data_IF_869970291384
#
_entry.id   IF_869970291384
#
_cell.length_a   1.000
_cell.length_b   1.000
_cell.length_c   1.000
_cell.angle_alpha   90.00
_cell.angle_beta   90.00
_cell.angle_gamma   90.00
#
_symmetry.space_group_name_H-M   'P 1'
#
loop_
_entity.id
_entity.type
_entity.pdbx_description
1 polymer ?
#
# COMPACT_ATOMS: atom_id res chain seq x y z
N UNK A 1 -17.77 0.03 14.27
CA UNK A 1 -16.25 1.10 14.81
C UNK A 1 -15.01 0.92 14.16
N UNK A 2 -14.29 2.37 14.22
CA UNK A 2 -12.94 2.21 13.82
C UNK A 2 -12.32 2.15 15.28
N UNK A 3 -11.27 1.18 15.02
CA UNK A 3 -11.04 0.81 16.16
C UNK A 3 -9.27 1.18 16.07
N UNK A 4 -9.09 2.58 17.13
CA UNK A 4 -7.61 3.42 17.01
C UNK A 4 -6.20 2.26 16.99
N UNK A 5 -6.87 1.02 17.36
CA UNK A 5 -5.61 0.17 17.14
C UNK A 5 -5.41 -0.70 15.77
N UNK A 6 -6.71 -1.21 15.54
CA UNK A 6 -6.28 -1.52 13.90
C UNK A 6 -5.62 -0.27 12.62
N UNK A 7 -5.96 0.67 12.80
CA UNK A 7 -5.62 2.17 12.77
C UNK A 7 -4.17 1.96 12.46
N UNK A 8 -3.54 1.97 13.80
CA UNK A 8 -2.13 2.32 14.07
C UNK A 8 -1.45 1.41 13.62
N UNK A 9 -1.94 0.12 13.97
CA UNK A 9 -1.21 -1.30 13.11
C UNK A 9 -0.97 -1.42 11.86
N UNK A 10 -1.99 -1.06 11.15
CA UNK A 10 -2.57 -0.63 9.68
C UNK A 10 -1.25 0.35 9.15
N UNK A 11 -1.12 1.37 9.82
CA UNK A 11 -0.20 2.51 9.25
C UNK A 11 0.99 2.38 9.34
N UNK A 12 1.46 0.98 10.32
CA UNK A 12 2.66 1.05 10.68
C UNK A 12 3.39 -0.29 9.93
N UNK A 13 2.68 -1.49 9.32
CA UNK A 13 2.85 -2.22 8.17
C UNK A 13 3.11 -1.25 6.97
N UNK A 14 1.84 -0.49 6.59
CA UNK A 14 1.70 0.49 5.61
C UNK A 14 3.54 1.03 5.65
N UNK A 15 3.84 1.71 6.26
CA UNK A 15 5.30 2.32 6.11
C UNK A 15 6.51 1.30 6.32
N UNK A 16 6.66 -0.09 6.69
CA UNK A 16 7.23 -0.88 6.45
C UNK A 16 7.02 -1.28 4.87
N UNK A 17 6.38 -1.64 4.65
CA UNK A 17 5.78 -1.89 2.97
C UNK A 17 6.41 -0.86 2.35
N UNK A 18 6.26 0.37 2.61
CA UNK A 18 6.48 1.19 1.78
C UNK A 18 8.19 1.54 1.84
N UNK A 19 8.98 1.11 2.85
CA UNK A 19 10.27 0.96 2.76
C UNK A 19 10.39 -0.59 2.24
N UNK A 20 10.24 -1.20 1.99
CA UNK A 20 10.21 -2.57 1.24
C UNK A 20 9.76 -2.30 0.02
N UNK A 21 9.05 -1.43 -0.70
CA UNK A 21 8.49 -1.21 -2.26
C UNK A 21 9.82 -0.40 -3.01
N UNK A 22 10.66 1.00 -1.85
CA UNK A 22 11.67 1.80 -2.23
C UNK A 22 12.77 0.85 -2.55
N UNK A 23 12.86 -0.08 -1.91
CA UNK A 23 13.96 -0.95 -1.88
C UNK A 23 14.15 -1.88 -3.07
N UNK A 24 12.14 -2.60 -3.79
CA UNK A 24 12.58 -2.92 -4.34
C UNK A 24 12.30 -2.55 -5.86
N UNK A 25 11.89 -0.92 -5.66
CA UNK A 25 11.86 -0.19 -7.10
C UNK A 25 13.28 0.25 -7.67
N UNK A 26 14.21 0.60 -6.52
CA UNK A 26 15.42 1.03 -7.15
C UNK A 26 16.44 0.05 -7.88
N UNK A 27 16.47 -0.95 -7.85
CA UNK A 27 17.17 -1.67 -8.46
C UNK A 27 16.44 -1.72 -9.73
N UNK A 28 15.66 -1.69 -10.01
CA UNK A 28 15.08 -2.42 -11.37
C UNK A 28 14.21 -1.64 -12.18
N UNK A 29 14.04 -0.58 -11.78
CA UNK A 29 13.32 0.52 -12.28
C UNK A 29 13.52 2.17 -12.69
N UNK A 30 14.61 2.41 -12.34
CA UNK A 30 15.42 3.62 -12.20
C UNK A 30 14.67 4.70 -12.22
N UNK A 31 13.95 4.67 -11.12
CA UNK A 31 12.99 6.04 -10.28
C UNK A 31 14.00 6.61 -9.79
N UNK A 32 14.15 8.05 -9.75
CA UNK A 32 15.10 8.78 -8.85
C UNK A 32 14.30 8.75 -7.41
N UNK A 33 15.35 8.75 -6.78
CA UNK A 33 14.84 8.44 -5.10
C UNK A 33 14.60 10.10 -4.22
N UNK A 34 13.99 10.89 -5.05
CA UNK A 34 13.17 12.47 -5.03
C UNK A 34 12.19 11.88 -4.73
N UNK A 35 11.32 10.38 -5.41
CA UNK A 35 9.63 9.92 -5.44
C UNK A 35 9.82 8.81 -4.51
N UNK A 36 11.07 8.65 -3.82
CA UNK A 36 10.51 7.69 -2.32
C UNK A 36 9.94 7.83 -1.29
N UNK A 37 9.70 9.87 -0.72
CA UNK A 37 8.77 10.02 0.14
C UNK A 37 7.62 9.96 -0.60
N UNK A 38 6.88 9.89 -1.76
CA UNK A 38 5.41 10.15 -2.15
C UNK A 38 5.18 8.44 -2.45
N UNK A 39 6.06 7.03 -2.57
CA UNK A 39 6.35 5.77 -2.37
C UNK A 39 5.32 5.60 -0.94
N UNK A 40 6.36 6.27 0.12
CA UNK A 40 6.06 5.94 1.17
C UNK A 40 4.55 6.43 1.89
N UNK A 41 4.60 7.66 1.56
CA UNK A 41 3.36 8.41 1.88
C UNK A 41 2.44 7.45 1.34
N UNK A 42 1.88 7.45 0.16
CA UNK A 42 1.04 6.33 -0.65
C UNK A 42 0.73 5.16 -0.02
N UNK A 43 1.93 4.59 0.50
CA UNK A 43 1.71 3.47 1.50
C UNK A 43 1.70 3.07 2.76
N UNK A 44 1.85 4.48 3.25
CA UNK A 44 1.19 5.00 4.97
C UNK A 44 -0.19 5.15 5.03
N UNK A 45 -0.98 5.59 3.52
CA UNK A 45 -2.23 6.21 3.55
C UNK A 45 -3.11 5.18 3.47
N UNK A 46 -2.27 3.92 2.49
CA UNK A 46 -3.02 2.85 1.82
C UNK A 46 -3.26 1.77 3.18
N UNK A 47 -2.25 1.70 4.40
CA UNK A 47 -1.91 1.11 5.33
C UNK A 47 -3.10 1.89 6.57
N UNK A 48 -3.20 3.17 6.39
CA UNK A 48 -4.10 3.78 7.36
C UNK A 48 -5.85 3.88 6.98
N UNK A 49 -5.98 3.64 6.11
CA UNK A 49 -6.94 3.40 4.78
C UNK A 49 -7.31 2.05 5.26
N UNK A 50 -7.04 0.87 4.96
CA UNK A 50 -6.80 -0.50 5.06
C UNK A 50 -7.48 -0.68 6.88
N UNK A 51 -6.60 0.00 7.88
CA UNK A 51 -7.22 0.32 9.38
C UNK A 51 -8.27 0.95 9.27
N UNK A 52 -8.41 1.93 9.15
CA UNK A 52 -9.68 2.44 8.91
C UNK A 52 -11.02 1.83 8.55
N UNK A 53 -10.38 1.36 7.35
CA UNK A 53 -11.73 0.89 6.48
C UNK A 53 -12.37 -0.34 7.29
N UNK A 54 -13.98 -0.33 7.69
CA UNK A 54 -15.12 -0.86 8.08
C UNK A 54 -15.97 -1.64 7.00
N UNK A 55 -15.05 -1.83 5.07
CA UNK A 55 -16.16 -2.03 4.39
C UNK A 55 -16.36 -3.88 4.46
N UNK A 56 -17.54 -4.44 4.86
CA UNK A 56 -18.17 -5.56 4.85
C UNK A 56 -18.30 -6.61 3.53
N UNK A 57 -16.64 -6.28 3.06
CA UNK A 57 -17.01 -6.85 1.90
C UNK A 57 -15.90 -8.13 1.08
N UNK A 58 -15.58 -8.11 2.80
CA UNK A 58 -14.39 -9.65 3.14
C UNK A 58 -12.86 -9.14 2.53
N UNK A 59 -12.42 -9.99 3.40
CA UNK A 59 -10.82 -9.11 3.48
C UNK A 59 -10.35 -9.54 2.66
N UNK A 60 -10.18 -10.38 1.64
CA UNK A 60 -9.74 -10.15 0.17
C UNK A 60 -9.82 -8.82 -0.60
N UNK A 61 -10.79 -8.51 -0.60
CA UNK A 61 -11.77 -7.63 -1.52
C UNK A 61 -11.30 -6.11 -1.27
N UNK A 62 -11.27 -6.03 0.24
CA UNK A 62 -11.20 -4.92 1.11
C UNK A 62 -9.50 -4.41 0.73
N UNK A 63 -8.78 -5.39 1.03
CA UNK A 63 -7.21 -4.77 0.98
C UNK A 63 -6.64 -5.02 -0.44
N UNK A 64 -7.18 -5.65 -1.53
CA UNK A 64 -7.44 -5.68 -2.92
C UNK A 64 -7.47 -3.96 -3.25
N UNK A 65 -8.76 -3.58 -2.97
CA UNK A 65 -9.91 -2.38 -3.51
C UNK A 65 -8.61 -1.51 -2.70
N UNK A 66 -8.23 -1.28 -2.01
CA UNK A 66 -7.69 -0.11 -1.17
C UNK A 66 -6.33 -0.43 -1.85
N UNK A 67 -5.87 -1.11 -1.92
CA UNK A 67 -4.47 -1.57 -2.40
C UNK A 67 -4.45 -0.89 -3.34
N UNK A 68 -5.30 -0.84 -4.15
CA UNK A 68 -5.59 -0.65 -5.71
C UNK A 68 -5.99 1.07 -5.63
N UNK A 69 -6.55 1.51 -5.28
CA UNK A 69 -7.06 2.93 -5.03
C UNK A 69 -6.44 3.68 -4.40
N UNK A 70 -5.39 3.49 -3.23
CA UNK A 70 -4.07 4.04 -2.90
C UNK A 70 -3.03 4.48 -3.76
N UNK A 71 -2.90 3.06 -4.70
CA UNK A 71 -1.69 2.96 -5.61
C UNK A 71 -1.87 3.49 -6.94
N UNK A 72 -3.44 3.45 -7.43
CA UNK A 72 -3.30 3.82 -8.71
C UNK A 72 -3.56 5.59 -9.47
N UNK A 73 -3.57 6.36 -8.21
CA UNK A 73 -3.56 8.10 -8.64
C UNK A 73 -2.30 8.22 -8.87
N UNK A 74 -0.66 7.26 -8.42
CA UNK A 74 0.19 7.83 -8.26
C UNK A 74 0.97 7.18 -10.08
N UNK A 75 0.02 6.14 -10.57
CA UNK A 75 0.24 5.86 -12.07
C UNK A 75 0.78 6.72 -13.20
N UNK A 76 -0.16 7.71 -13.23
CA UNK A 76 0.83 8.81 -14.33
C UNK A 76 1.64 9.36 -13.85
N UNK A 77 2.04 9.57 -13.12
CA UNK A 77 3.39 10.24 -12.42
C UNK A 77 4.49 8.73 -12.42
N UNK A 78 4.20 8.02 -12.01
CA UNK A 78 5.45 6.68 -12.37
C UNK A 78 5.62 6.40 -13.74
N UNK A 79 4.64 6.44 -14.78
CA UNK A 79 4.44 5.76 -16.24
C UNK A 79 5.64 6.71 -16.60
N UNK A 80 5.39 8.15 -16.54
CA UNK A 80 6.41 8.96 -17.54
C UNK A 80 7.88 8.51 -16.79
N UNK A 81 8.24 8.52 -15.59
CA UNK A 81 9.23 7.95 -15.25
C UNK A 81 9.96 6.54 -15.86
N UNK A 82 8.69 5.29 -15.72
CA UNK A 82 9.09 3.88 -16.05
C UNK A 82 7.90 3.30 -16.19
N UNK A 83 7.26 3.03 -17.43
CA UNK A 83 6.31 2.09 -17.57
C UNK A 83 6.27 0.76 -16.77
N UNK A 84 7.20 0.27 -16.14
CA UNK A 84 7.30 -0.59 -15.63
C UNK A 84 7.42 -0.53 -14.32
N UNK A 85 8.38 0.67 -13.69
CA UNK A 85 8.09 1.19 -12.36
C UNK A 85 6.31 1.18 -12.13
N UNK A 86 6.19 2.55 -12.78
CA UNK A 86 4.50 2.25 -12.54
C UNK A 86 3.47 1.12 -12.73
N UNK A 87 3.89 0.13 -13.37
CA UNK A 87 2.86 -1.23 -13.25
C UNK A 87 3.57 -1.94 -11.78
N UNK A 88 4.64 -1.94 -11.02
CA UNK A 88 5.37 -2.86 -10.21
C UNK A 88 4.92 -1.73 -8.88
N UNK A 89 4.33 0.01 -9.33
CA UNK A 89 4.31 0.43 -7.59
C UNK A 89 2.52 -0.01 -7.82
N UNK A 90 2.17 -0.17 -8.80
CA UNK A 90 0.34 -0.57 -8.76
C UNK A 90 0.44 -2.34 -8.17
N UNK A 91 0.97 -3.12 -8.50
CA UNK A 91 1.02 -4.04 -8.57
C UNK A 91 1.57 -4.34 -7.17
N UNK A 92 2.30 -4.13 -6.27
CA UNK A 92 2.80 -3.99 -4.72
C UNK A 92 1.59 -3.26 -4.27
N UNK A 93 0.94 -2.28 -4.81
CA UNK A 93 0.11 -1.54 -3.24
C UNK A 93 -1.13 -2.77 -3.74
N UNK A 94 -1.47 -3.58 -4.67
CA UNK A 94 -2.84 -4.36 -4.65
C UNK A 94 -2.20 -5.42 -3.40
N UNK A 95 -0.83 -6.30 -4.00
CA UNK A 95 -0.76 -7.09 -2.87
C UNK A 95 -0.33 -6.91 -1.23
N UNK A 96 0.50 -5.55 -1.42
CA UNK A 96 0.64 -5.14 0.40
C UNK A 96 -0.79 -4.86 0.80
N UNK A 97 -1.98 -4.56 -0.06
CA UNK A 97 -2.99 -4.14 0.72
C UNK A 97 -4.02 -5.34 1.00
N UNK A 98 -3.63 -6.85 0.55
CA UNK A 98 -4.17 -7.68 0.81
C UNK A 98 -3.23 -8.00 1.81
N UNK A 99 -2.04 -7.98 1.96
CA UNK A 99 -0.95 -8.71 3.28
C UNK A 99 -1.83 -8.14 4.21
N UNK A 100 -1.31 -6.34 4.53
CA UNK A 100 -1.73 -5.72 5.47
C UNK A 100 -3.49 -6.24 5.88
N UNK A 101 -3.95 -6.46 5.26
CA UNK A 101 -5.44 -7.05 5.71
C UNK A 101 -5.65 -8.20 6.06
N UNK A 102 -4.59 -8.66 5.52
CA UNK A 102 -4.47 -10.11 6.24
C UNK A 102 -4.17 -10.55 7.38
N UNK A 103 -2.81 -9.56 7.77
CA UNK A 103 -2.27 -9.41 9.19
C UNK A 103 -3.12 -9.03 10.24
N UNK A 104 -4.11 -8.09 9.86
CA UNK A 104 -4.97 -7.30 10.57
C UNK A 104 -5.86 -8.17 10.89
N UNK A 105 -6.72 -8.47 9.87
CA UNK A 105 -7.89 -9.23 10.23
C UNK A 105 -7.96 -10.91 10.68
N UNK A 106 -6.64 -11.91 9.96
CA UNK A 106 -6.60 -13.08 10.60
C UNK A 106 -5.71 -13.43 11.33
N UNK A 107 -4.59 -12.73 11.73
CA UNK A 107 -3.24 -12.99 12.14
C UNK A 107 -3.73 -12.25 13.60
N UNK A 108 -3.66 -11.22 13.58
CA UNK A 108 -3.94 -9.71 14.75
C UNK A 108 -5.24 -10.41 15.27
N UNK A 109 -6.36 -10.65 14.32
CA UNK A 109 -7.69 -10.44 14.81
C UNK A 109 -8.38 -8.97 15.32
N UNK A 110 -8.13 -8.24 15.05
CA UNK A 110 -8.33 -6.43 15.52
C UNK A 110 -9.03 -5.98 14.34
#
# INVERSE_FOLDING_TARGET
MIRATRVAFGTILGIIFGVLTIKLMHAPTGIPRFFSYFVLLSRALMGFGIGASGLNIGWFFNGALLGILYSLPSYPVFYTLSPFGAFWVVFTGLIYGIVIEIILTLILKI
#
